data_IF_044934278233
#
_entry.id   IF_044934278233
#
_cell.length_a   1.000
_cell.length_b   1.000
_cell.length_c   1.000
_cell.angle_alpha   90.00
_cell.angle_beta   90.00
_cell.angle_gamma   90.00
#
_symmetry.space_group_name_H-M   'P 1'
#
loop_
_entity.id
_entity.type
_entity.pdbx_description
1 polymer ?
#
# COMPACT_ATOMS: atom_id res chain seq x y z
N UNK A 1 -0.18 -21.45 -65.89
CA UNK A 1 -1.25 -21.61 -64.76
C UNK A 1 -0.55 -21.96 -63.53
N UNK A 2 0.53 -22.73 -63.38
CA UNK A 2 0.70 -23.38 -62.22
C UNK A 2 1.94 -21.87 -61.22
N UNK A 3 2.28 -21.01 -61.34
CA UNK A 3 3.49 -20.16 -60.66
C UNK A 3 2.66 -19.28 -59.97
N UNK A 4 1.23 -19.04 -60.39
CA UNK A 4 0.48 -17.73 -59.69
C UNK A 4 -0.28 -18.27 -58.29
N UNK A 5 -0.20 -19.44 -57.81
CA UNK A 5 -1.20 -19.89 -56.92
C UNK A 5 0.11 -19.99 -55.87
N UNK A 6 2.06 -20.24 -56.16
CA UNK A 6 2.25 -20.44 -55.00
C UNK A 6 3.03 -19.10 -54.01
N UNK A 7 2.91 -17.86 -55.14
CA UNK A 7 3.54 -16.45 -54.84
C UNK A 7 2.10 -16.22 -53.96
N UNK A 8 0.66 -16.16 -54.02
CA UNK A 8 -0.49 -15.76 -53.18
C UNK A 8 -0.15 -16.45 -52.08
N UNK A 9 0.20 -17.77 -52.05
CA UNK A 9 -0.10 -18.55 -50.91
C UNK A 9 1.31 -18.28 -49.89
N UNK A 10 2.38 -17.68 -50.09
CA UNK A 10 3.54 -17.50 -48.87
C UNK A 10 3.20 -15.74 -49.26
N UNK A 11 2.81 -15.06 -49.76
CA UNK A 11 2.02 -13.50 -48.74
C UNK A 11 0.80 -13.75 -47.93
N UNK A 12 0.07 -15.11 -48.06
CA UNK A 12 -1.00 -15.18 -46.93
C UNK A 12 -0.41 -15.31 -45.88
N UNK A 13 0.60 -16.33 -45.61
CA UNK A 13 0.72 -16.69 -44.68
C UNK A 13 1.66 -15.71 -43.74
N UNK A 14 2.59 -14.80 -44.33
CA UNK A 14 3.50 -14.12 -43.71
C UNK A 14 2.65 -12.62 -42.90
N UNK A 15 0.90 -12.57 -43.84
CA UNK A 15 0.28 -11.47 -43.15
C UNK A 15 -0.55 -11.81 -41.57
N UNK A 16 -0.89 -13.41 -42.08
CA UNK A 16 -1.29 -14.26 -40.85
C UNK A 16 -0.75 -14.25 -39.47
N UNK A 17 0.61 -14.55 -39.50
CA UNK A 17 1.27 -14.69 -38.41
C UNK A 17 1.52 -13.77 -37.81
N UNK A 18 2.01 -12.23 -38.68
CA UNK A 18 1.92 -10.86 -38.14
C UNK A 18 1.51 -10.21 -37.01
N UNK A 19 0.00 -10.76 -37.14
CA UNK A 19 -0.93 -10.72 -36.35
C UNK A 19 -1.62 -11.03 -35.15
N UNK A 20 -0.60 -12.16 -34.69
CA UNK A 20 -1.01 -12.98 -34.11
C UNK A 20 0.00 -12.48 -32.66
N UNK A 21 0.92 -12.47 -33.03
CA UNK A 21 2.07 -11.29 -31.80
C UNK A 21 1.71 -10.10 -31.47
N UNK A 22 0.84 -9.62 -31.55
CA UNK A 22 0.31 -8.29 -30.85
C UNK A 22 -1.01 -9.10 -29.27
N UNK A 23 -0.26 -9.98 -28.36
CA UNK A 23 -0.91 -10.26 -27.18
C UNK A 23 -0.36 -8.75 -26.24
N UNK A 24 -1.40 -8.33 -26.57
CA UNK A 24 -1.73 -7.15 -25.59
C UNK A 24 -1.52 -7.79 -24.55
N UNK A 25 0.07 -7.35 -23.94
CA UNK A 25 0.09 -7.56 -22.27
C UNK A 25 -1.34 -6.24 -21.49
N UNK A 26 -2.10 -7.09 -21.38
CA UNK A 26 -2.85 -6.20 -20.59
C UNK A 26 -2.38 -6.69 -18.87
N UNK A 27 -2.17 -5.60 -18.34
CA UNK A 27 -1.49 -5.37 -16.83
C UNK A 27 -2.80 -5.12 -16.37
N UNK A 28 -2.93 -6.31 -15.75
CA UNK A 28 -3.91 -5.97 -14.69
C UNK A 28 -3.90 -4.56 -13.99
N UNK A 29 -4.72 -4.33 -13.61
CA UNK A 29 -4.57 -2.97 -12.66
C UNK A 29 -4.68 -3.93 -11.15
N UNK A 30 -3.40 -2.83 -10.43
CA UNK A 30 -3.48 -3.64 -9.22
C UNK A 30 -4.30 -3.85 -8.19
N UNK A 31 -4.63 -5.29 -7.55
CA UNK A 31 -5.59 -4.75 -6.22
C UNK A 31 -5.21 -3.46 -5.44
N UNK A 32 -6.43 -2.89 -5.23
CA UNK A 32 -6.47 -1.93 -4.16
C UNK A 32 -6.83 -2.74 -2.59
N UNK A 33 -5.86 -2.73 -1.77
CA UNK A 33 -6.05 -2.87 -0.57
C UNK A 33 -6.96 -1.71 0.76
N UNK A 34 -7.64 -2.05 0.94
CA UNK A 34 -8.57 -1.22 1.85
C UNK A 34 -7.59 -1.27 3.54
N UNK A 35 -7.82 -0.57 3.85
CA UNK A 35 -7.22 -0.55 5.28
C UNK A 35 -7.93 -1.55 6.71
N UNK A 36 -9.16 -1.31 6.26
CA UNK A 36 -10.19 -2.34 6.91
C UNK A 36 -10.19 -3.63 6.58
N UNK A 37 -9.36 -3.86 5.45
CA UNK A 37 -9.08 -5.25 5.32
C UNK A 37 -8.12 -5.82 5.97
N UNK A 38 -7.29 -4.70 6.78
CA UNK A 38 -5.88 -4.83 7.74
C UNK A 38 -6.82 -5.45 9.11
N UNK A 39 -7.66 -4.72 9.42
CA UNK A 39 -8.43 -4.71 10.59
C UNK A 39 -9.60 -5.97 11.06
N UNK A 40 -8.70 -6.72 12.50
CA UNK A 40 -9.80 -7.91 12.78
C UNK A 40 -11.11 -7.13 12.87
N UNK A 41 -12.08 -7.90 12.93
CA UNK A 41 -13.56 -7.62 12.73
C UNK A 41 -13.94 -7.24 14.25
N UNK A 42 -13.65 -8.05 15.22
CA UNK A 42 -13.08 -8.22 16.85
C UNK A 42 -12.98 -6.85 16.95
N UNK A 43 -11.84 -6.06 16.44
CA UNK A 43 -10.81 -5.11 16.66
C UNK A 43 -11.95 -3.60 16.09
N UNK A 44 -12.25 -3.95 14.90
CA UNK A 44 -13.25 -2.72 14.32
C UNK A 44 -14.86 -2.79 15.23
N UNK A 45 -14.92 -4.05 15.86
CA UNK A 45 -16.59 -3.87 16.72
C UNK A 45 -16.17 -3.30 18.29
N UNK A 46 -14.98 -3.24 18.42
CA UNK A 46 -14.46 -2.53 19.56
C UNK A 46 -14.20 -1.28 19.94
N UNK A 47 -13.50 -0.77 18.09
CA UNK A 47 -14.27 0.95 18.09
C UNK A 47 -15.66 1.36 17.61
N UNK A 48 -16.57 0.46 17.02
CA UNK A 48 -17.57 0.99 16.84
C UNK A 48 -18.47 0.83 18.04
N UNK A 49 -18.17 0.21 19.28
CA UNK A 49 -18.50 0.00 20.45
C UNK A 49 -18.34 1.28 21.60
N UNK A 50 -17.03 1.85 21.16
CA UNK A 50 -16.36 2.99 21.86
C UNK A 50 -17.45 4.09 21.88
N UNK A 51 -18.06 4.40 23.57
CA UNK A 51 -18.69 5.60 24.05
C UNK A 51 -17.63 6.83 22.67
N UNK A 52 -18.81 7.90 22.38
CA UNK A 52 -18.16 9.04 22.24
C UNK A 52 -16.97 9.99 23.11
N UNK A 53 -16.01 10.21 22.31
CA UNK A 53 -14.91 10.69 23.34
C UNK A 53 -15.65 11.98 24.02
N UNK A 54 -15.68 12.42 25.41
CA UNK A 54 -15.91 13.45 25.92
C UNK A 54 -14.27 14.47 26.07
N UNK A 55 -14.06 15.14 25.44
CA UNK A 55 -13.42 16.28 26.11
C UNK A 55 -13.06 16.76 27.28
N UNK A 56 -13.72 16.09 28.02
CA UNK A 56 -13.94 16.83 29.42
C UNK A 56 -12.51 16.18 30.31
N UNK A 57 -11.49 15.39 29.84
CA UNK A 57 -10.62 15.40 30.62
C UNK A 57 -9.43 15.97 29.98
N UNK A 58 -8.43 15.97 30.71
CA UNK A 58 -6.84 16.51 30.59
C UNK A 58 -6.04 15.64 30.07
N UNK A 59 -6.11 14.86 29.14
CA UNK A 59 -5.27 13.71 28.46
C UNK A 59 -5.93 13.10 26.64
N UNK A 60 -4.80 12.83 25.77
CA UNK A 60 -5.54 12.62 24.71
C UNK A 60 -6.32 11.24 24.93
N UNK A 61 -7.87 11.04 23.89
CA UNK A 61 -8.17 10.28 23.72
C UNK A 61 -7.52 9.09 23.30
N UNK A 62 -7.64 7.63 24.30
CA UNK A 62 -6.69 6.66 23.57
C UNK A 62 -7.65 5.53 23.21
N UNK A 63 -6.87 4.72 22.02
CA UNK A 63 -7.49 3.51 21.96
C UNK A 63 -7.42 2.46 23.00
N UNK A 64 -8.94 1.27 23.15
CA UNK A 64 -8.28 0.44 23.90
C UNK A 64 -6.85 -0.53 23.95
N UNK A 65 -6.57 -1.12 24.68
CA UNK A 65 -5.45 -2.18 25.25
C UNK A 65 -5.47 -3.01 23.94
N UNK A 66 -6.57 -3.87 24.03
CA UNK A 66 -6.83 -5.05 23.13
C UNK A 66 -6.48 -4.16 21.81
N UNK A 67 -7.29 -3.39 21.03
CA UNK A 67 -6.84 -2.88 19.72
C UNK A 67 -5.41 -2.33 19.52
N UNK A 68 -4.49 -2.11 20.67
CA UNK A 68 -3.08 -1.61 20.47
C UNK A 68 -2.12 -2.73 20.40
N UNK A 69 -2.81 -3.74 20.87
CA UNK A 69 -1.86 -4.73 20.49
C UNK A 69 -1.67 -5.78 18.71
N UNK A 70 -1.98 -4.83 18.06
CA UNK A 70 -2.02 -4.54 16.53
C UNK A 70 -2.19 -6.03 16.12
N UNK A 71 -3.45 -7.04 16.37
CA UNK A 71 -3.82 -8.18 15.99
C UNK A 71 -3.64 -8.09 14.55
N UNK A 72 -3.37 -9.04 13.59
CA UNK A 72 -3.49 -9.06 12.73
C UNK A 72 -4.52 -9.83 11.77
N UNK A 73 -5.42 -9.64 10.64
CA UNK A 73 -6.06 -10.71 9.32
C UNK A 73 -4.77 -11.68 8.92
N UNK A 74 -4.76 -12.90 8.76
CA UNK A 74 -3.58 -13.60 8.77
C UNK A 74 -3.85 -13.82 7.02
N UNK A 75 -5.30 -13.47 6.66
CA UNK A 75 -5.68 -13.64 5.09
C UNK A 75 -4.63 -12.40 4.25
N UNK A 76 -4.33 -11.31 5.34
CA UNK A 76 -3.81 -10.30 4.21
C UNK A 76 -2.05 -10.26 4.09
N UNK A 77 -1.41 -11.66 4.78
CA UNK A 77 0.16 -11.56 4.42
C UNK A 77 0.30 -11.88 3.02
N UNK A 78 1.27 -11.85 2.49
CA UNK A 78 1.41 -12.14 1.22
C UNK A 78 0.50 -11.66 0.28
N UNK A 79 0.16 -10.63 0.67
CA UNK A 79 -1.06 -9.65 -0.54
C UNK A 79 -0.40 -8.84 -1.28
N UNK A 80 -0.08 -8.98 -2.61
CA UNK A 80 0.20 -8.35 -3.86
C UNK A 80 -0.97 -7.37 -4.04
N UNK A 81 -0.41 -5.94 -4.16
CA UNK A 81 -1.54 -4.86 -4.17
C UNK A 81 -1.01 -3.52 -4.17
N UNK A 82 -2.25 -2.08 -4.39
CA UNK A 82 -1.49 -1.01 -4.01
C UNK A 82 -2.50 -0.57 -2.49
N UNK A 83 -2.13 0.59 -2.32
CA UNK A 83 -2.50 1.10 -1.27
C UNK A 83 -1.96 2.66 -0.83
N UNK A 84 -3.42 3.23 -0.93
CA UNK A 84 -3.39 4.89 -0.70
C UNK A 84 -2.98 5.19 1.24
N UNK A 85 -1.71 6.28 1.40
CA UNK A 85 -1.77 7.05 2.97
C UNK A 85 -1.11 7.85 2.62
N UNK A 86 -0.26 7.94 3.79
CA UNK A 86 0.35 9.10 3.99
C UNK A 86 1.98 8.76 4.47
N UNK A 87 2.89 9.23 4.97
CA UNK A 87 4.20 9.01 4.84
C UNK A 87 4.46 9.37 6.22
N UNK A 88 5.00 9.13 6.93
CA UNK A 88 5.98 9.17 8.36
C UNK A 88 7.35 8.70 7.73
N UNK A 89 8.08 9.58 7.46
CA UNK A 89 9.62 9.02 7.10
C UNK A 89 10.39 8.82 7.81
N UNK A 90 10.93 7.88 8.00
CA UNK A 90 11.60 7.05 8.76
C UNK A 90 13.28 6.67 8.81
N UNK A 91 13.92 6.71 7.69
CA UNK A 91 15.11 7.28 6.62
C UNK A 91 14.66 7.76 5.82
N UNK A 92 16.14 9.00 5.60
CA UNK A 92 16.27 9.80 4.35
C UNK A 92 17.53 9.60 4.27
N UNK A 93 17.98 10.08 2.77
CA UNK A 93 19.54 10.26 2.29
C UNK A 93 19.75 11.38 2.46
N UNK A 94 21.17 11.86 2.76
CA UNK A 94 22.01 13.24 2.44
C UNK A 94 20.86 14.49 1.61
N UNK A 95 20.33 14.05 0.45
CA UNK A 95 19.34 14.68 -0.76
C UNK A 95 17.88 14.72 -0.14
N UNK A 96 17.60 14.53 0.92
CA UNK A 96 16.16 14.16 1.36
C UNK A 96 15.52 13.13 0.86
N UNK A 97 15.87 12.21 0.21
CA UNK A 97 14.82 11.22 -0.77
C UNK A 97 14.76 10.11 0.53
N UNK A 98 13.39 9.55 0.42
CA UNK A 98 12.69 9.03 1.70
C UNK A 98 12.54 7.46 0.99
N UNK A 99 13.82 6.74 1.79
CA UNK A 99 14.10 5.82 1.43
C UNK A 99 13.51 5.02 2.80
N UNK A 100 13.01 5.05 4.05
CA UNK A 100 12.21 3.88 4.68
C UNK A 100 11.09 5.08 5.52
N UNK A 101 9.84 4.54 5.55
CA UNK A 101 8.62 5.04 6.21
C UNK A 101 7.69 4.49 7.12
N UNK A 102 6.92 5.03 7.75
CA UNK A 102 5.41 4.27 7.76
C UNK A 102 4.56 5.07 6.69
N UNK A 103 3.42 3.88 6.30
CA UNK A 103 2.47 4.26 5.54
C UNK A 103 1.46 4.43 6.50
N UNK A 104 0.49 5.44 6.78
CA UNK A 104 -0.61 5.47 7.61
C UNK A 104 -1.92 5.78 7.17
N UNK A 105 -3.12 5.32 7.49
CA UNK A 105 -4.37 5.68 6.33
C UNK A 105 -4.31 7.76 7.01
N UNK A 106 -4.52 8.60 7.69
CA UNK A 106 -4.54 9.79 8.00
C UNK A 106 -3.39 10.47 8.00
N UNK A 107 -3.38 11.90 7.86
CA UNK A 107 -2.47 12.57 7.70
C UNK A 107 -2.55 13.22 8.86
N UNK A 108 -1.30 13.49 9.88
CA UNK A 108 -0.74 13.80 11.11
C UNK A 108 -0.35 12.73 12.35
N UNK A 109 -0.65 11.24 11.80
CA UNK A 109 -0.97 10.09 12.29
C UNK A 109 1.05 10.14 12.96
N UNK A 110 0.62 9.69 13.66
CA UNK A 110 2.25 9.52 14.66
C UNK A 110 2.72 10.84 15.40
N UNK A 111 1.93 11.89 14.87
CA UNK A 111 2.18 13.11 16.05
C UNK A 111 1.14 13.80 16.54
N UNK A 112 -0.19 13.10 16.02
CA UNK A 112 -1.50 13.58 16.88
C UNK A 112 -1.58 12.62 17.56
N UNK A 113 -2.80 13.01 18.96
CA UNK A 113 -3.65 11.33 19.57
C UNK A 113 -4.98 11.20 19.39
N UNK A 114 -5.52 10.17 19.19
CA UNK A 114 -4.46 8.49 19.36
C UNK A 114 -3.29 8.62 17.77
N UNK A 115 -2.37 7.77 18.68
CA UNK A 115 -1.61 7.11 17.28
C UNK A 115 -2.42 5.99 16.74
N UNK A 116 -2.60 5.57 15.69
CA UNK A 116 -3.29 4.42 14.79
C UNK A 116 -2.57 3.19 15.05
N UNK A 117 -3.26 2.22 15.39
CA UNK A 117 -3.26 0.77 16.35
C UNK A 117 -2.01 0.39 15.16
N UNK A 118 -1.68 -0.75 15.38
CA UNK A 118 0.17 -1.26 15.15
C UNK A 118 -0.53 -2.17 13.41
N UNK A 119 -2.07 -2.17 13.60
CA UNK A 119 -2.48 -3.28 12.17
C UNK A 119 -3.04 -2.16 11.27
N UNK A 120 -2.65 -0.78 11.54
CA UNK A 120 -3.08 0.45 10.45
C UNK A 120 -1.45 0.96 10.24
N UNK A 121 -0.80 0.79 10.67
CA UNK A 121 0.57 1.04 9.83
C UNK A 121 0.89 -0.09 9.40
N UNK A 122 1.74 0.41 7.86
CA UNK A 122 2.80 -0.43 7.32
C UNK A 122 3.76 0.22 7.49
N UNK A 123 5.13 -0.46 7.43
CA UNK A 123 6.30 -0.25 7.44
C UNK A 123 7.50 -0.33 5.86
N UNK A 124 7.30 0.68 5.05
CA UNK A 124 7.74 0.48 4.02
C UNK A 124 9.33 1.03 3.84
N UNK A 125 9.85 -0.55 3.08
CA UNK A 125 11.08 0.50 2.29
C UNK A 125 10.88 0.47 1.00
N UNK A 126 11.63 1.42 0.18
CA UNK A 126 11.18 1.79 -1.11
C UNK A 126 12.95 2.31 -1.44
N UNK A 127 13.95 1.34 -1.90
CA UNK A 127 14.93 1.45 -2.42
C UNK A 127 15.28 2.73 -3.60
N UNK A 128 14.71 2.97 -4.55
CA UNK A 128 14.59 4.07 -4.92
C UNK A 128 14.70 5.22 -4.80
N UNK A 129 13.87 5.11 -3.21
CA UNK A 129 13.40 6.38 -2.84
C UNK A 129 13.03 7.15 -3.38
N UNK A 130 12.18 7.92 -2.64
CA UNK A 130 11.43 9.60 -3.32
C UNK A 130 11.20 10.71 -2.22
N UNK A 131 11.05 11.77 -3.23
CA UNK A 131 10.71 12.94 -2.52
C UNK A 131 9.26 13.66 -2.50
N UNK A 132 8.72 13.81 -1.57
CA UNK A 132 7.17 14.77 -0.95
C UNK A 132 7.48 16.03 -1.55
N UNK A 133 6.02 16.73 -2.15
CA UNK A 133 6.30 17.68 -2.21
C UNK A 133 5.81 18.62 -0.85
N UNK A 134 4.76 17.93 -0.37
CA UNK A 134 4.20 18.13 0.96
C UNK A 134 3.67 16.58 1.96
N UNK A 135 4.15 16.36 3.37
CA UNK A 135 3.90 15.39 3.99
C UNK A 135 2.15 15.43 4.36
N UNK A 136 1.65 16.11 4.17
CA UNK A 136 0.09 16.34 3.35
C UNK A 136 -0.49 15.76 2.52
N UNK A 137 0.57 15.27 1.35
CA UNK A 137 0.00 14.86 0.10
C UNK A 137 -0.12 13.26 0.10
N UNK A 138 -1.08 12.23 -0.16
CA UNK A 138 -0.97 11.31 0.29
C UNK A 138 -0.19 10.45 -0.95
N UNK A 139 -0.05 9.38 -0.99
CA UNK A 139 0.95 8.60 -1.83
C UNK A 139 0.28 6.83 -2.04
N UNK A 140 -0.09 6.68 -3.42
CA UNK A 140 -0.23 4.68 -3.69
C UNK A 140 1.25 4.32 -3.95
N UNK A 141 0.92 3.19 -2.55
CA UNK A 141 2.34 2.53 -2.54
C UNK A 141 2.00 1.03 -3.17
N UNK A 142 2.83 0.12 -4.25
CA UNK A 142 2.44 -1.14 -4.69
C UNK A 142 3.16 -1.96 -4.32
N UNK A 143 2.71 -3.10 -3.82
CA UNK A 143 3.97 -4.08 -3.22
C UNK A 143 3.39 -5.22 -3.05
N UNK A 144 4.11 -6.35 -2.42
CA UNK A 144 3.48 -7.48 -1.41
C UNK A 144 3.51 -6.99 0.13
N UNK A 145 2.43 -7.51 0.73
CA UNK A 145 2.20 -7.02 2.28
C UNK A 145 2.22 -8.39 2.99
N UNK A 146 3.41 -7.89 3.26
CA UNK A 146 3.52 -8.93 5.15
C UNK A 146 3.37 -8.41 6.30
N UNK A 147 3.05 -9.68 7.09
CA UNK A 147 2.95 -9.57 8.61
C UNK A 147 3.94 -9.33 9.01
N UNK A 148 4.58 -8.90 9.22
CA UNK A 148 6.22 -8.50 9.85
C UNK A 148 5.76 -7.25 11.11
N UNK A 149 6.37 -7.52 11.97
CA UNK A 149 5.55 -6.63 13.35
C UNK A 149 7.59 -5.45 13.34
N UNK A 150 7.23 -3.93 13.09
CA UNK A 150 8.21 -3.17 13.49
C UNK A 150 8.03 -2.48 14.25
N UNK A 151 8.87 -1.96 15.07
CA UNK A 151 9.06 -1.15 16.45
C UNK A 151 10.21 0.06 16.58
N UNK A 152 9.94 0.93 16.72
CA UNK A 152 10.45 2.04 16.59
C UNK A 152 10.35 3.07 17.74
N UNK A 153 10.87 4.68 18.02
CA UNK A 153 10.74 5.38 19.02
C UNK A 153 9.48 6.47 17.95
N UNK A 154 9.20 5.73 16.84
CA UNK A 154 7.89 7.17 16.30
C UNK A 154 6.58 6.11 16.10
N UNK A 155 6.40 4.62 16.77
CA UNK A 155 5.18 3.71 16.37
C UNK A 155 5.93 2.27 16.24
N UNK A 156 4.80 1.66 16.06
CA UNK A 156 4.59 0.06 16.08
C UNK A 156 3.79 -0.05 14.72
N UNK A 157 4.38 -1.07 14.00
CA UNK A 157 3.53 -1.59 12.57
C UNK A 157 3.78 -2.96 12.91
N UNK A 158 2.56 -3.52 12.22
CA UNK A 158 2.21 -5.38 12.34
C UNK A 158 2.70 -5.99 10.69
N UNK A 159 2.31 -4.92 10.06
CA UNK A 159 2.49 -5.32 8.80
C UNK A 159 3.92 -4.19 7.90
N UNK A 160 4.69 -5.17 7.06
CA UNK A 160 5.50 -4.66 6.05
C UNK A 160 5.54 -4.65 4.84
N UNK A 161 6.28 -4.00 3.87
CA UNK A 161 6.27 -3.58 2.25
C UNK A 161 7.67 -3.33 1.94
N UNK A 162 8.19 -4.24 0.72
CA UNK A 162 9.12 -3.32 -0.29
C UNK A 162 8.78 -3.04 -1.02
N UNK A 163 8.19 -1.77 -1.23
CA UNK A 163 7.71 -1.19 -2.58
C UNK A 163 8.18 -1.80 -3.76
N UNK A 164 7.21 -2.01 -4.84
CA UNK A 164 7.83 -1.91 -6.21
C UNK A 164 8.03 -0.48 -6.78
N UNK A 165 6.44 0.34 -6.10
CA UNK A 165 6.21 1.85 -6.58
C UNK A 165 5.70 2.71 -5.69
N UNK A 166 5.78 3.53 -6.01
CA UNK A 166 5.42 5.13 -4.96
C UNK A 166 5.10 5.81 -5.69
N UNK A 167 3.36 6.80 -5.95
CA UNK A 167 3.39 7.66 -7.03
C UNK A 167 2.22 8.31 -6.21
N UNK A 168 2.21 9.91 -6.27
CA UNK A 168 1.33 10.72 -6.10
C UNK A 168 -0.23 10.09 -5.85
N UNK A 169 -1.00 10.14 -5.16
CA UNK A 169 -2.16 9.63 -4.96
C UNK A 169 -2.80 10.43 -6.37
N UNK A 170 -3.82 10.29 -7.24
CA UNK A 170 -4.52 10.24 -7.85
C UNK A 170 -6.17 9.66 -7.88
N UNK A 171 -6.90 10.43 -8.17
CA UNK A 171 -8.32 9.44 -8.23
C UNK A 171 -8.17 8.86 -9.56
#
# INVERSE_FOLDING_TARGET
>A
MFTDVLSRKLLACLGLGLLLLVSLAVRAEPREIDWLELMPAEDLALLETMPEIEHEGDGPPLLPDEIMTGRVVPEMGNVEGRIPGFVVPLKTTDDMRILEFFLVPYYGACIHVPPPPPNQIIHVKYHEGFTLEALYDPVWIEGELVIERTENDLGTSSYSMVAQSVEPYTE
#
